data_IF_006609937107
#
_entry.id   IF_006609937107
#
_cell.length_a   1.000
_cell.length_b   1.000
_cell.length_c   1.000
_cell.angle_alpha   90.00
_cell.angle_beta   90.00
_cell.angle_gamma   90.00
#
_symmetry.space_group_name_H-M   'P 1'
#
loop_
_entity.id
_entity.type
_entity.pdbx_description
1 polymer ?
#
# COMPACT_ATOMS: atom_id res chain seq x y z
N UNK A 1 -17.73 -2.95 -9.41
CA UNK A 1 -16.30 -2.12 -10.52
C UNK A 1 -16.17 -3.51 -11.35
N UNK A 2 -16.17 -4.69 -10.55
CA UNK A 2 -15.15 -5.94 -10.90
C UNK A 2 -15.71 -6.38 -11.93
N UNK A 3 -16.93 -6.33 -12.29
CA UNK A 3 -18.37 -6.91 -13.53
C UNK A 3 -17.78 -5.91 -15.29
N UNK A 4 -17.71 -4.34 -14.19
CA UNK A 4 -17.58 -3.59 -15.08
C UNK A 4 -16.00 -3.87 -16.29
N UNK A 5 -14.72 -4.11 -15.44
CA UNK A 5 -14.04 -4.34 -15.94
C UNK A 5 -13.83 -5.43 -16.84
N UNK A 6 -14.42 -6.49 -16.43
CA UNK A 6 -14.68 -7.48 -16.94
C UNK A 6 -15.36 -7.41 -18.42
N UNK A 7 -16.86 -6.92 -17.95
CA UNK A 7 -17.45 -6.77 -19.19
C UNK A 7 -17.17 -5.51 -20.29
N UNK A 8 -16.13 -4.99 -20.05
CA UNK A 8 -15.73 -3.35 -20.43
C UNK A 8 -17.12 -2.29 -20.90
N UNK A 9 -17.65 -2.27 -20.33
CA UNK A 9 -18.97 -1.63 -20.00
C UNK A 9 -18.73 -0.19 -19.42
N UNK A 10 -17.86 0.80 -19.71
CA UNK A 10 -17.94 1.96 -19.43
C UNK A 10 -18.33 3.08 -20.17
N UNK A 11 -19.27 4.41 -19.86
CA UNK A 11 -19.44 5.31 -20.46
C UNK A 11 -18.61 5.96 -21.34
N UNK A 12 -18.88 6.51 -22.37
CA UNK A 12 -18.05 6.94 -23.32
C UNK A 12 -16.94 7.63 -23.24
N UNK A 13 -17.26 8.62 -21.96
CA UNK A 13 -15.93 9.79 -21.70
C UNK A 13 -15.32 9.59 -20.72
N UNK A 14 -15.00 8.11 -20.21
CA UNK A 14 -13.94 6.96 -19.70
C UNK A 14 -12.70 6.91 -20.74
N UNK A 15 -12.11 7.70 -21.02
CA UNK A 15 -10.69 7.73 -21.47
C UNK A 15 -9.47 6.87 -20.54
N UNK A 16 -10.12 5.14 -19.98
CA UNK A 16 -9.07 4.23 -18.99
C UNK A 16 -8.34 3.95 -19.42
N UNK A 17 -6.91 3.90 -19.94
CA UNK A 17 -6.02 2.76 -20.22
C UNK A 17 -6.62 1.65 -20.32
N UNK A 18 -7.14 0.94 -21.46
CA UNK A 18 -6.97 -0.46 -21.24
C UNK A 18 -5.82 -1.27 -21.31
N UNK A 19 -6.19 -2.48 -21.24
CA UNK A 19 -5.03 -3.86 -21.48
C UNK A 19 -4.33 -3.77 -20.38
N UNK A 20 -4.54 -3.61 -19.23
CA UNK A 20 -3.79 -3.99 -17.95
C UNK A 20 -4.69 -5.35 -16.78
N UNK A 21 -4.06 -5.61 -16.37
CA UNK A 21 -4.76 -6.66 -15.65
C UNK A 21 -5.85 -6.19 -14.14
N UNK A 22 -6.75 -7.16 -14.34
CA UNK A 22 -7.73 -6.40 -13.42
C UNK A 22 -7.34 -6.45 -11.94
N UNK A 23 -6.33 -7.42 -11.40
CA UNK A 23 -6.04 -7.03 -10.35
C UNK A 23 -4.92 -5.67 -9.92
N UNK A 24 -4.65 -5.47 -10.54
CA UNK A 24 -3.50 -3.89 -10.67
C UNK A 24 -4.39 -2.99 -10.29
N UNK A 25 -5.75 -2.89 -10.18
CA UNK A 25 -6.32 -2.25 -10.16
C UNK A 25 -6.61 -1.76 -8.50
N UNK A 26 -6.78 -0.38 -8.40
CA UNK A 26 -7.43 0.03 -7.08
C UNK A 26 -8.21 0.47 -6.72
N UNK A 27 -8.65 0.67 -5.52
CA UNK A 27 -10.47 0.74 -5.10
C UNK A 27 -10.41 1.58 -3.72
N UNK A 28 -10.95 2.71 -3.45
CA UNK A 28 -11.95 3.47 -2.57
C UNK A 28 -13.06 3.29 -2.07
N UNK A 29 -13.78 3.12 -0.99
CA UNK A 29 -15.00 3.01 -0.55
C UNK A 29 -15.03 3.31 0.89
N UNK A 30 -16.14 3.84 0.79
CA UNK A 30 -16.65 4.24 2.50
C UNK A 30 -17.81 2.54 2.94
N UNK A 31 -16.98 2.52 3.91
CA UNK A 31 -17.36 1.20 4.41
C UNK A 31 -18.33 1.41 6.33
N UNK A 32 -19.36 1.14 6.43
CA UNK A 32 -20.06 0.92 7.80
C UNK A 32 -19.62 0.16 8.77
N UNK A 33 -19.21 -0.08 10.20
CA UNK A 33 -18.66 -0.56 10.54
C UNK A 33 -19.85 -1.15 11.63
N UNK A 34 -20.06 -2.39 12.03
CA UNK A 34 -21.31 -2.98 13.46
C UNK A 34 -22.02 -1.85 13.17
N UNK A 35 -20.76 -0.49 14.27
CA UNK A 35 -21.75 0.61 15.11
C UNK A 35 -21.97 1.60 14.10
N UNK A 36 -21.85 1.39 12.96
CA UNK A 36 -22.55 2.64 12.14
C UNK A 36 -21.19 3.65 12.28
N UNK A 37 -20.47 3.10 12.55
CA UNK A 37 -18.99 4.42 12.17
C UNK A 37 -18.61 4.07 10.75
N UNK A 38 -18.62 5.11 10.30
CA UNK A 38 -17.58 5.35 8.89
C UNK A 38 -16.08 5.17 8.73
N UNK A 39 -15.51 3.72 7.68
CA UNK A 39 -14.36 3.79 7.93
C UNK A 39 -14.12 3.58 6.13
N UNK A 40 -12.83 4.40 6.02
CA UNK A 40 -12.44 4.84 4.54
C UNK A 40 -11.53 3.93 4.33
N UNK A 41 -11.92 2.60 3.46
CA UNK A 41 -10.94 1.71 2.93
C UNK A 41 -9.88 1.87 1.53
N UNK A 42 -9.34 1.90 1.32
CA UNK A 42 -8.09 2.16 0.22
C UNK A 42 -7.61 1.43 -0.35
N UNK A 43 -7.90 0.59 -1.50
CA UNK A 43 -6.64 -0.21 -2.21
C UNK A 43 -5.82 0.55 -2.94
N UNK A 44 -4.51 0.37 -3.01
CA UNK A 44 -3.95 0.82 -3.92
C UNK A 44 -3.18 0.32 -5.19
N UNK A 45 -3.51 1.04 -5.94
CA UNK A 45 -2.80 -0.03 -7.12
C UNK A 45 -1.51 -0.48 -7.06
N UNK A 46 -1.59 -1.93 -7.89
CA UNK A 46 -0.03 -2.39 -7.33
C UNK A 46 0.35 -2.99 -8.61
N UNK A 47 1.81 -3.02 -9.25
CA UNK A 47 2.71 -3.90 -10.25
C UNK A 47 2.70 -5.11 -9.97
N UNK A 48 3.06 -5.76 -10.85
CA UNK A 48 3.38 -7.27 -10.90
C UNK A 48 4.89 -7.59 -10.07
N UNK A 49 5.31 -6.43 -9.78
CA UNK A 49 6.69 -6.35 -8.88
C UNK A 49 6.23 -7.07 -7.65
N UNK A 50 6.11 -7.99 -7.26
CA UNK A 50 6.20 -8.67 -5.61
C UNK A 50 6.75 -7.93 -4.69
N UNK A 51 5.86 -7.19 -4.11
CA UNK A 51 6.38 -6.83 -2.43
C UNK A 51 6.58 -5.05 -2.64
N UNK A 52 6.51 -4.44 -3.83
CA UNK A 52 6.85 -2.88 -3.92
C UNK A 52 5.29 -2.48 -3.79
N UNK A 53 4.30 -2.86 -3.52
CA UNK A 53 3.15 -1.89 -2.95
C UNK A 53 3.27 -2.08 -1.59
N UNK A 54 4.41 -2.92 -0.94
CA UNK A 54 4.17 -2.28 0.81
C UNK A 54 4.95 -0.91 0.87
N UNK A 55 6.17 -0.37 0.04
CA UNK A 55 6.88 1.08 0.32
C UNK A 55 5.43 1.83 0.01
N UNK A 56 4.76 1.80 -1.15
CA UNK A 56 4.17 2.88 -1.57
C UNK A 56 2.44 3.02 -0.71
N UNK A 57 2.20 1.40 -0.45
CA UNK A 57 1.26 2.04 1.04
C UNK A 57 1.72 2.90 2.19
N UNK A 58 3.24 2.20 2.33
CA UNK A 58 3.63 3.10 3.71
C UNK A 58 3.74 4.24 3.20
N UNK A 59 3.85 5.23 2.17
CA UNK A 59 4.33 6.19 1.85
C UNK A 59 2.95 6.80 1.94
N UNK A 60 1.83 6.35 1.12
CA UNK A 60 0.49 6.83 1.19
C UNK A 60 -0.08 7.15 2.66
N UNK A 61 0.06 6.28 3.74
CA UNK A 61 -0.44 6.23 4.57
C UNK A 61 0.39 7.13 5.65
N UNK A 62 1.68 7.59 5.74
CA UNK A 62 2.59 8.53 6.23
C UNK A 62 1.82 9.83 5.63
N UNK A 63 1.48 10.17 4.55
CA UNK A 63 1.21 11.41 3.47
C UNK A 63 -0.55 11.49 4.24
N UNK A 64 -1.16 10.63 4.39
CA UNK A 64 -2.44 10.94 5.09
C UNK A 64 -2.64 11.45 6.31
N UNK A 65 -1.64 10.56 7.48
CA UNK A 65 -1.31 11.01 8.15
C UNK A 65 -0.85 12.16 9.00
N UNK A 66 0.01 12.50 7.55
CA UNK A 66 0.59 14.06 7.45
C UNK A 66 -0.47 15.15 7.61
N UNK A 67 -1.02 14.99 6.21
CA UNK A 67 -2.46 15.86 6.08
C UNK A 67 -3.71 16.05 6.55
N UNK A 68 -3.72 14.98 7.91
CA UNK A 68 -4.70 14.71 8.80
C UNK A 68 -4.25 15.63 10.39
N UNK A 69 -3.13 16.10 10.34
CA UNK A 69 -2.27 16.53 11.31
C UNK A 69 -2.04 15.31 12.38
N UNK A 70 -2.18 14.26 12.06
CA UNK A 70 -2.56 12.93 13.15
C UNK A 70 -1.01 12.50 13.87
N UNK A 71 -0.47 12.98 14.93
CA UNK A 71 0.53 13.13 15.85
C UNK A 71 0.88 11.38 16.27
N UNK A 72 -0.44 10.86 16.71
CA UNK A 72 -0.56 9.24 17.43
C UNK A 72 -0.49 8.39 16.42
N UNK A 73 -0.77 8.77 14.76
CA UNK A 73 -0.37 8.15 14.06
C UNK A 73 -1.84 6.32 13.98
N UNK A 74 -2.65 6.83 14.70
CA UNK A 74 -3.61 5.70 15.11
C UNK A 74 -4.82 5.68 14.38
N UNK A 75 -5.42 6.85 13.45
CA UNK A 75 -6.21 6.73 12.28
C UNK A 75 -5.47 6.08 10.50
N UNK A 76 -4.85 6.07 10.59
CA UNK A 76 -4.82 5.62 9.48
C UNK A 76 -3.32 4.35 9.84
N UNK A 77 -4.22 3.00 8.81
CA UNK A 77 -3.38 2.13 9.50
C UNK A 77 -3.17 1.36 7.98
N UNK A 78 -2.18 0.55 8.03
CA UNK A 78 -1.77 0.30 6.63
C UNK A 78 -1.79 -1.06 6.73
N UNK A 79 -2.51 -1.57 5.92
CA UNK A 79 -2.57 -3.34 5.67
C UNK A 79 -1.78 -3.55 4.56
N UNK A 80 -1.02 -4.83 5.00
CA UNK A 80 -0.37 -5.23 3.24
C UNK A 80 -0.45 -6.91 3.41
N UNK A 81 -0.94 -6.87 2.49
CA UNK A 81 -1.03 -8.55 2.02
C UNK A 81 -0.26 -8.89 0.86
N UNK A 82 0.54 -10.14 1.59
CA UNK A 82 1.85 -10.99 0.92
C UNK A 82 1.49 -12.11 0.75
N UNK A 83 2.17 -12.94 -0.42
CA UNK A 83 2.01 -14.01 -0.80
C UNK A 83 3.22 -15.07 0.49
N UNK A 84 3.15 -16.16 0.62
CA UNK A 84 3.97 -16.59 1.67
C UNK A 84 6.04 -16.87 1.13
N UNK A 85 5.81 -17.23 -0.45
CA UNK A 85 7.14 -17.31 -1.32
C UNK A 85 8.13 -15.45 -1.25
N UNK A 86 6.56 -14.93 -1.24
CA UNK A 86 7.78 -13.60 -2.19
C UNK A 86 7.56 -12.83 -0.61
N UNK A 87 7.29 -12.95 0.65
CA UNK A 87 7.39 -12.39 2.02
C UNK A 87 8.83 -12.73 2.38
N UNK A 88 9.62 -13.39 2.21
CA UNK A 88 11.00 -13.84 2.54
C UNK A 88 11.85 -13.85 1.38
N UNK A 89 11.61 -13.55 0.45
CA UNK A 89 12.32 -13.70 -0.87
C UNK A 89 13.05 -12.01 -1.59
N UNK A 90 12.07 -11.16 -0.89
CA UNK A 90 12.05 -9.86 -1.93
C UNK A 90 13.03 -9.14 -0.74
N UNK A 91 14.29 -8.69 -1.09
CA UNK A 91 14.82 -7.59 -0.24
C UNK A 91 14.03 -6.33 0.43
N UNK A 92 12.92 -5.86 -0.33
CA UNK A 92 12.39 -5.05 -0.04
C UNK A 92 11.47 -4.96 1.06
N UNK A 93 11.22 -6.01 1.63
CA UNK A 93 10.37 -6.60 2.39
C UNK A 93 11.20 -6.08 3.79
N UNK A 94 12.27 -6.55 3.76
CA UNK A 94 13.75 -6.68 4.66
C UNK A 94 14.05 -5.35 5.35
N UNK A 95 13.88 -4.16 3.74
CA UNK A 95 14.24 -2.99 3.95
C UNK A 95 12.88 -2.08 4.91
N UNK A 96 11.91 -2.31 4.59
CA UNK A 96 10.64 -1.74 5.09
C UNK A 96 10.58 -2.36 6.62
N UNK A 97 10.73 -3.17 7.07
CA UNK A 97 11.26 -3.63 8.82
C UNK A 97 11.87 -2.54 9.19
N UNK A 98 13.17 -2.65 8.56
CA UNK A 98 14.03 -1.92 9.28
C UNK A 98 13.82 -0.73 9.08
N UNK A 99 13.38 0.39 8.13
CA UNK A 99 12.64 1.13 8.30
C UNK A 99 11.89 2.24 9.30
N UNK A 100 10.72 0.79 9.65
CA UNK A 100 9.75 0.91 10.42
C UNK A 100 9.59 1.92 11.32
N UNK A 101 11.01 1.76 12.18
CA UNK A 101 11.39 2.59 13.36
C UNK A 101 11.87 3.98 13.18
N UNK A 102 12.13 4.06 11.95
CA UNK A 102 13.33 5.44 11.97
C UNK A 102 11.72 6.71 11.95
N UNK A 103 12.86 7.63 12.19
CA UNK A 103 11.22 8.49 12.77
C UNK A 103 10.98 9.56 11.32
N UNK A 104 11.82 9.50 10.45
CA UNK A 104 11.55 10.01 9.09
C UNK A 104 10.57 9.38 8.49
N UNK A 105 10.33 7.44 8.63
CA UNK A 105 9.62 6.63 7.98
C UNK A 105 8.29 5.63 8.58
N UNK A 106 8.43 6.00 9.86
CA UNK A 106 7.54 5.13 10.85
C UNK A 106 6.12 5.96 10.60
N UNK A 107 5.23 5.08 10.47
CA UNK A 107 3.77 5.16 9.82
C UNK A 107 2.79 4.71 11.56
N UNK A 108 3.67 4.61 12.62
CA UNK A 108 3.18 3.82 14.06
C UNK A 108 2.36 2.24 13.59
N UNK A 109 3.34 1.59 12.80
CA UNK A 109 3.14 0.19 12.78
C UNK A 109 2.25 -0.09 11.58
N UNK A 110 2.40 -1.25 10.67
CA UNK A 110 1.98 -1.80 10.04
C UNK A 110 1.07 -3.50 10.39
N UNK A 111 0.17 -3.83 9.70
CA UNK A 111 -0.43 -4.60 9.44
C UNK A 111 -0.03 -5.69 8.36
N UNK A 112 0.64 -7.14 8.40
CA UNK A 112 1.41 -7.64 7.52
C UNK A 112 0.53 -8.78 7.80
N UNK A 113 -0.75 -8.98 6.15
CA UNK A 113 -1.15 -10.71 6.10
C UNK A 113 -0.66 -11.29 5.54
N UNK A 114 0.16 -12.31 5.68
CA UNK A 114 0.61 -13.34 4.56
C UNK A 114 -0.52 -14.68 4.75
N UNK A 115 -0.70 -14.58 3.55
CA UNK A 115 -1.82 -15.92 3.11
C UNK A 115 -0.70 -16.45 2.19
N UNK A 116 -0.53 -17.80 3.10
CA UNK A 116 0.39 -18.68 3.15
C UNK A 116 -0.16 -20.39 2.33
N UNK A 117 -0.07 -20.09 0.84
CA UNK A 117 -0.55 -21.11 0.47
C UNK A 117 0.25 -22.31 0.42
N UNK A 118 1.45 -22.20 1.03
CA UNK A 118 2.85 -23.13 1.11
C UNK A 118 3.14 -23.59 0.00
N UNK A 119 3.02 -22.52 -1.30
CA UNK A 119 3.50 -22.92 -2.50
C UNK A 119 3.89 -21.46 -2.96
N UNK A 120 5.17 -21.61 -3.72
CA UNK A 120 5.13 -20.72 -4.65
C UNK A 120 5.74 -20.75 -6.17
N UNK A 121 4.41 -20.27 -6.92
CA UNK A 121 4.59 -20.70 -8.07
C UNK A 121 4.10 -22.35 -8.20
N UNK A 122 6.06 -23.17 -8.65
CA UNK A 122 5.85 -24.85 -8.35
C UNK A 122 6.79 -25.03 -6.95
N UNK A 123 7.50 -23.86 -6.27
CA UNK A 123 8.26 -24.32 -5.15
C UNK A 123 7.75 -24.18 -3.82
N UNK A 124 8.10 -25.78 -3.65
CA UNK A 124 7.82 -25.71 -2.14
C UNK A 124 8.47 -25.18 -1.18
N UNK A 125 7.47 -25.33 0.41
CA UNK A 125 8.20 -23.97 1.51
C UNK A 125 9.60 -24.44 1.77
N UNK A 126 10.17 -25.72 1.66
CA UNK A 126 11.44 -26.58 2.30
C UNK A 126 12.17 -26.05 1.59
N UNK A 127 12.09 -25.83 0.01
CA UNK A 127 12.79 -25.40 -1.26
C UNK A 127 13.02 -23.61 -1.18
N UNK A 128 11.88 -23.20 -0.73
CA UNK A 128 11.54 -21.38 -0.95
C UNK A 128 12.74 -20.77 0.29
N UNK A 129 13.02 -21.32 1.54
CA UNK A 129 13.60 -20.35 2.83
C UNK A 129 13.88 -21.20 3.35
N UNK A 130 14.94 -20.75 4.53
CA UNK A 130 15.59 -21.54 5.15
C UNK A 130 15.25 -21.72 6.56
N UNK A 131 14.53 -20.85 6.58
CA UNK A 131 13.72 -20.63 8.18
C UNK A 131 12.46 -22.11 8.64
N UNK A 132 12.28 -21.81 9.63
CA UNK A 132 10.78 -22.71 9.77
C UNK A 132 9.70 -21.94 9.03
N UNK A 133 9.72 -20.80 9.00
CA UNK A 133 8.57 -20.10 8.64
C UNK A 133 8.39 -18.68 7.76
N UNK A 134 7.97 -18.61 6.65
CA UNK A 134 8.11 -17.82 5.73
C UNK A 134 8.09 -16.11 6.43
N UNK A 135 7.58 -15.99 7.57
CA UNK A 135 7.91 -14.95 8.13
C UNK A 135 8.54 -14.25 9.47
N UNK A 136 9.81 -15.36 9.49
CA UNK A 136 11.18 -15.26 10.62
C UNK A 136 11.78 -14.16 9.92
N UNK A 137 11.60 -13.78 8.82
CA UNK A 137 12.45 -12.07 8.59
C UNK A 137 11.81 -11.02 9.78
N UNK A 138 10.37 -10.96 9.69
CA UNK A 138 9.81 -10.20 10.72
C UNK A 138 10.67 -10.15 12.38
N UNK A 139 11.28 -11.49 12.50
CA UNK A 139 11.74 -11.02 13.95
C UNK A 139 13.15 -10.03 14.23
N UNK A 140 13.78 -9.77 13.20
CA UNK A 140 14.39 -8.99 13.05
C UNK A 140 14.47 -7.24 13.86
N UNK A 141 12.58 -7.02 13.77
CA UNK A 141 12.45 -6.03 14.69
C UNK A 141 11.43 -6.02 15.37
N UNK A 142 12.00 -7.85 15.94
CA UNK A 142 10.78 -8.01 16.89
C UNK A 142 9.07 -8.14 17.33
N UNK A 143 9.01 -8.14 15.37
CA UNK A 143 6.92 -7.74 15.29
C UNK A 143 6.52 -9.32 15.85
N UNK A 144 5.68 -8.74 16.92
CA UNK A 144 4.49 -10.38 16.92
C UNK A 144 4.34 -10.74 15.73
N UNK A 145 4.38 -12.13 16.03
CA UNK A 145 3.81 -13.50 14.62
C UNK A 145 2.68 -13.68 14.81
N UNK A 146 1.33 -14.23 14.59
CA UNK A 146 0.54 -15.46 14.65
C UNK A 146 0.22 -15.69 13.86
N UNK A 147 0.25 -17.19 13.95
CA UNK A 147 0.46 -18.42 13.30
C UNK A 147 -0.97 -18.63 12.89
N UNK A 148 -2.07 -18.85 12.08
CA UNK A 148 -3.84 -19.05 12.15
C UNK A 148 -3.73 -19.94 11.01
N UNK A 149 -5.05 -21.04 11.56
CA UNK A 149 -5.45 -21.75 10.41
C UNK A 149 -6.16 -21.29 9.71
N UNK A 150 -6.16 -20.89 8.29
CA UNK A 150 -6.91 -20.56 7.02
C UNK A 150 -8.47 -21.20 7.10
N UNK A 151 -8.58 -22.31 7.59
CA UNK A 151 -9.96 -23.27 7.87
C UNK A 151 -10.77 -22.81 9.11
N UNK A 152 -9.87 -21.99 10.14
CA UNK A 152 -10.75 -21.92 11.21
C UNK A 152 -10.98 -20.33 10.90
N UNK A 153 -12.28 -19.61 10.68
CA UNK A 153 -12.61 -18.66 9.99
C UNK A 153 -12.74 -17.64 11.78
N UNK A 154 -13.47 -18.30 12.77
CA UNK A 154 -13.41 -18.01 13.81
C UNK A 154 -11.76 -17.29 14.74
N UNK A 155 -11.21 -18.27 14.82
CA UNK A 155 -9.59 -17.89 15.07
C UNK A 155 -8.84 -16.89 14.30
N UNK A 156 -9.15 -16.76 12.55
CA UNK A 156 -8.84 -16.23 12.16
C UNK A 156 -9.48 -14.69 12.56
N UNK A 157 -10.32 -14.60 12.85
CA UNK A 157 -10.87 -13.01 12.90
C UNK A 157 -10.47 -12.86 15.15
N UNK A 158 -10.45 -13.35 15.33
CA UNK A 158 -9.78 -13.50 16.85
C UNK A 158 -8.42 -12.82 16.80
N UNK A 159 -7.28 -13.28 15.65
CA UNK A 159 -6.17 -13.11 15.68
C UNK A 159 -5.99 -11.39 14.90
N UNK A 160 -6.84 -11.23 13.85
CA UNK A 160 -6.97 -9.64 13.52
C UNK A 160 -7.72 -8.87 14.54
N UNK A 161 -8.36 -9.62 15.33
CA UNK A 161 -8.40 -8.25 16.55
C UNK A 161 -7.62 -7.95 17.69
N UNK A 162 -6.76 -9.11 17.77
CA UNK A 162 -5.20 -8.90 18.54
C UNK A 162 -4.45 -8.48 17.49
N UNK A 163 -4.09 -8.77 16.05
CA UNK A 163 -3.10 -7.70 16.07
C UNK A 163 -3.36 -6.19 15.99
N UNK A 164 -4.56 -5.92 15.20
CA UNK A 164 -5.56 -4.52 15.76
C UNK A 164 -5.06 -3.66 17.03
N UNK A 165 -5.50 -4.72 17.99
CA UNK A 165 -5.07 -4.01 18.74
C UNK A 165 -3.91 -3.60 19.09
N UNK A 166 -2.71 -5.01 18.87
CA UNK A 166 -1.37 -4.46 19.29
C UNK A 166 -0.76 -3.74 18.85
N UNK A 167 -1.49 -3.38 17.36
CA UNK A 167 -0.25 -2.71 16.30
C UNK A 167 -1.19 -0.94 17.03
N UNK A 168 -2.73 -1.14 17.70
CA UNK A 168 -2.82 0.24 17.91
C UNK A 168 -2.78 0.78 19.44
N UNK A 169 -2.03 0.29 20.18
CA UNK A 169 -1.37 -0.02 21.99
C UNK A 169 0.08 0.58 21.42
N UNK A 170 0.89 -0.27 20.78
CA UNK A 170 1.81 -0.40 20.70
C UNK A 170 2.85 0.36 19.49
N UNK A 171 2.19 0.87 18.45
CA UNK A 171 2.38 1.68 17.45
C UNK A 171 3.54 0.59 16.23
N UNK A 172 3.56 -0.37 16.95
CA UNK A 172 4.41 -1.49 16.32
C UNK A 172 4.00 -2.53 15.31
N UNK A 173 4.61 -2.74 13.95
CA UNK A 173 4.36 -4.10 13.11
C UNK A 173 4.12 -5.36 13.31
N UNK A 174 3.17 -5.89 13.08
CA UNK A 174 2.62 -6.77 13.67
C UNK A 174 2.30 -8.09 12.02
N UNK A 175 2.36 -9.50 12.34
CA UNK A 175 2.27 -10.48 11.29
C UNK A 175 1.18 -11.05 11.65
N UNK A 176 0.45 -11.69 10.54
CA UNK A 176 -0.33 -12.31 10.87
C UNK A 176 -0.14 -13.24 9.23
N UNK A 177 0.10 -14.86 9.72
CA UNK A 177 0.78 -15.96 9.00
C UNK A 177 -0.48 -17.10 9.01
N UNK A 178 -1.86 -16.61 7.60
CA UNK A 178 -2.89 -17.21 7.58
C UNK A 178 -2.60 -18.34 6.66
N UNK A 179 -2.29 -19.77 7.83
CA UNK A 179 -1.90 -20.84 6.76
C UNK A 179 -3.03 -21.88 5.80
N UNK A 180 -3.17 -21.69 4.91
CA UNK A 180 -4.06 -22.63 3.85
C UNK A 180 -3.30 -23.21 2.45
N UNK A 181 -4.00 -23.28 1.31
CA UNK A 181 -3.63 -23.72 0.46
C UNK A 181 -4.03 -23.21 -0.66
N UNK A 182 -3.15 -23.28 -1.66
CA UNK A 182 -3.73 -22.94 -3.06
C UNK A 182 -4.58 -24.05 -4.27
N UNK A 183 -6.22 -23.58 -4.12
CA UNK A 183 -6.88 -25.01 -4.77
C UNK A 183 -6.92 -24.84 -6.10
N UNK A 184 -6.38 -24.11 -7.17
CA UNK A 184 -6.32 -24.19 -8.21
C UNK A 184 -5.10 -23.84 -8.50
N UNK A 185 -4.68 -23.81 -10.10
CA UNK A 185 -3.38 -23.17 -10.86
C UNK A 185 -2.86 -21.50 -10.36
N UNK A 186 -1.88 -21.64 -10.94
CA UNK A 186 -1.32 -20.53 -10.45
C UNK A 186 -2.10 -19.24 -11.44
N UNK A 187 -2.55 -19.42 -12.31
CA UNK A 187 -3.27 -18.97 -13.65
C UNK A 187 -4.25 -19.53 -13.96
N UNK A 188 -5.05 -19.34 -15.01
CA UNK A 188 -6.12 -20.25 -15.20
C UNK A 188 -5.82 -21.25 -16.22
N UNK A 189 -4.69 -21.09 -16.88
CA UNK A 189 -4.09 -21.85 -17.68
C UNK A 189 -3.36 -23.11 -16.89
N UNK A 190 -3.16 -23.26 -15.84
CA UNK A 190 -2.17 -23.36 -15.26
C UNK A 190 -2.60 -24.85 -14.89
N UNK A 191 -2.14 -25.93 -14.86
CA UNK A 191 -2.66 -27.42 -14.11
C UNK A 191 -1.38 -27.51 -13.20
N UNK A 192 -1.60 -27.30 -11.80
CA UNK A 192 -0.64 -27.82 -10.71
C UNK A 192 0.14 -29.03 -10.49
N UNK A 193 -0.85 -30.08 -10.80
CA UNK A 193 -0.48 -31.56 -10.50
C UNK A 193 0.24 -32.03 -11.54
N UNK A 194 0.90 -31.32 -12.36
CA UNK A 194 1.78 -31.41 -13.35
C UNK A 194 3.39 -31.42 -12.42
N UNK A 195 3.16 -30.60 -11.38
CA UNK A 195 4.81 -30.23 -10.72
C UNK A 195 4.19 -31.08 -9.38
N UNK A 196 3.15 -30.70 -8.72
CA UNK A 196 2.62 -31.28 -7.25
C UNK A 196 1.82 -32.31 -7.46
N UNK A 197 1.70 -33.51 -7.88
CA UNK A 197 1.11 -34.62 -8.46
C UNK A 197 0.22 -34.93 -6.98
N UNK A 198 1.28 -35.26 -5.76
CA UNK A 198 0.43 -35.46 -4.44
C UNK A 198 0.06 -34.57 -3.81
N UNK A 199 0.41 -32.96 -3.60
CA UNK A 199 -0.22 -32.21 -3.16
C UNK A 199 -1.47 -32.09 -3.56
N UNK A 200 -1.56 -31.81 -4.68
CA UNK A 200 -3.07 -32.20 -5.47
C UNK A 200 -4.20 -32.93 -5.58
N UNK A 201 -3.53 -33.82 -5.62
CA UNK A 201 -4.21 -34.97 -4.84
C UNK A 201 -4.95 -35.05 -3.59
N UNK A 202 -4.44 -34.52 -2.47
CA UNK A 202 -4.67 -34.21 -1.39
C UNK A 202 -5.96 -33.05 -1.56
N UNK A 203 -5.80 -32.23 -1.74
CA UNK A 203 -6.38 -30.50 -2.41
C UNK A 203 -7.63 -30.94 -2.91
N UNK A 204 -7.78 -31.75 -3.69
CA UNK A 204 -9.04 -31.82 -4.09
C UNK A 204 -10.04 -32.65 -3.55
N UNK A 205 -9.24 -33.30 -2.57
CA UNK A 205 -10.60 -34.45 -1.95
C UNK A 205 -10.70 -33.61 -0.66
N UNK A 206 -10.71 -31.94 -0.41
CA UNK A 206 -10.30 -31.23 0.58
C UNK A 206 -11.98 -30.78 0.61
N UNK A 207 -12.36 -30.65 1.66
CA UNK A 207 -14.07 -29.65 1.80
C UNK A 207 -13.23 -28.31 1.73
N UNK A 208 -13.91 -27.36 1.12
CA UNK A 208 -13.57 -26.02 1.07
C UNK A 208 -14.08 -25.21 2.40
N UNK A 209 -13.40 -24.16 3.15
CA UNK A 209 -13.80 -23.74 4.65
C UNK A 209 -15.08 -23.17 5.13
N UNK A 210 -15.70 -22.71 3.72
CA UNK A 210 -17.24 -22.67 3.99
C UNK A 210 -17.96 -24.00 3.92
N UNK A 211 -17.81 -24.69 3.69
CA UNK A 211 -18.37 -26.18 4.17
C UNK A 211 -17.84 -26.81 5.36
N UNK A 212 -16.86 -26.38 5.53
CA UNK A 212 -16.48 -26.99 7.30
C UNK A 212 -16.62 -26.01 8.02
N UNK A 213 -16.73 -25.04 8.04
CA UNK A 213 -17.77 -24.26 8.86
C UNK A 213 -19.28 -24.14 9.11
N UNK A 214 -19.66 -24.54 7.69
CA UNK A 214 -21.28 -24.40 8.18
C UNK A 214 -21.54 -25.76 8.10
N UNK A 215 -20.76 -26.88 7.96
CA UNK A 215 -21.34 -28.44 9.20
C UNK A 215 -20.53 -27.82 10.48
N UNK A 216 -20.03 -27.07 10.94
CA UNK A 216 -19.66 -27.15 12.47
C UNK A 216 -20.68 -26.28 13.26
N UNK A 217 -21.46 -25.03 12.06
CA UNK A 217 -22.47 -24.29 12.80
C UNK A 217 -23.50 -25.58 13.18
N UNK A 218 -23.80 -25.83 12.28
CA UNK A 218 -25.00 -26.78 12.16
C UNK A 218 -24.97 -27.60 13.35
N UNK A 219 -23.69 -27.99 13.56
CA UNK A 219 -23.46 -29.48 14.61
C UNK A 219 -24.07 -29.10 15.97
N UNK A 220 -23.46 -27.37 16.21
CA UNK A 220 -23.52 -26.77 17.11
C UNK A 220 -25.05 -26.13 17.03
N UNK A 221 -26.26 -26.30 16.42
CA UNK A 221 -27.44 -26.12 16.26
C UNK A 221 -27.22 -24.01 15.84
N UNK A 222 -26.28 -23.80 15.73
CA UNK A 222 -26.60 -22.26 15.28
C UNK A 222 -26.99 -22.00 14.05
N UNK A 223 -27.14 -22.50 13.25
CA UNK A 223 -27.58 -22.29 12.03
C UNK A 223 -28.51 -24.21 11.22
N UNK A 224 -29.19 -23.74 11.06
CA UNK A 224 -29.71 -25.02 10.54
C UNK A 224 -29.13 -25.59 8.37
N UNK A 225 -29.57 -26.23 7.71
CA UNK A 225 -29.30 -26.72 6.59
C UNK A 225 -30.15 -25.88 5.40
N UNK A 226 -31.35 -25.58 5.51
CA UNK A 226 -31.90 -24.52 5.00
C UNK A 226 -31.18 -23.35 5.37
N UNK A 227 -30.96 -22.26 6.47
CA UNK A 227 -30.94 -21.08 6.46
C UNK A 227 -29.56 -21.03 5.43
N UNK A 228 -28.42 -22.46 5.53
CA UNK A 228 -27.21 -21.93 4.98
C UNK A 228 -27.66 -21.86 3.44
N UNK A 229 -28.16 -22.59 3.03
CA UNK A 229 -28.70 -22.69 1.48
C UNK A 229 -29.42 -21.33 1.38
N UNK A 230 -30.04 -20.78 1.93
CA UNK A 230 -30.59 -19.44 1.39
C UNK A 230 -29.67 -17.90 1.31
N UNK A 231 -28.73 -18.26 2.66
CA UNK A 231 -27.67 -17.14 2.86
C UNK A 231 -26.31 -18.16 1.11
N UNK A 232 -26.39 -18.70 1.02
CA UNK A 232 -25.81 -19.15 -0.27
C UNK A 232 -26.26 -18.61 -1.25
N UNK A 233 -27.46 -18.94 -1.56
CA UNK A 233 -29.03 -17.69 -2.55
C UNK A 233 -28.48 -16.54 -2.89
N UNK A 234 -29.17 -15.86 -1.58
CA UNK A 234 -28.84 -14.75 -1.49
C UNK A 234 -27.40 -13.32 -2.02
N UNK A 235 -26.42 -14.73 -1.80
CA UNK A 235 -24.89 -14.16 -2.25
C UNK A 235 -24.71 -13.94 -3.48
N UNK A 236 -25.49 -15.55 -3.88
CA UNK A 236 -25.22 -15.22 -5.68
C UNK A 236 -26.06 -14.44 -6.24
N UNK A 237 -27.64 -14.35 -6.13
CA UNK A 237 -28.75 -13.46 -6.47
C UNK A 237 -28.00 -12.25 -6.30
N UNK A 238 -26.85 -11.34 -5.17
CA UNK A 238 -26.91 -10.31 -5.17
C UNK A 238 -25.45 -9.93 -6.16
N UNK A 239 -24.34 -11.14 -6.59
CA UNK A 239 -23.51 -11.13 -7.52
C UNK A 239 -24.26 -11.07 -8.97
N UNK A 240 -25.28 -12.16 -9.17
CA UNK A 240 -25.62 -12.29 -10.61
C UNK A 240 -26.71 -10.27 -10.70
N UNK A 241 -27.57 -9.90 -9.60
CA UNK A 241 -28.16 -8.52 -10.13
C UNK A 241 -26.65 -7.58 -10.15
N UNK A 242 -25.55 -8.00 -9.65
CA UNK A 242 -24.40 -6.76 -10.08
C UNK A 242 -23.93 -6.93 -11.41
N UNK A 243 -23.99 -8.01 -11.83
CA UNK A 243 -23.70 -8.33 -13.12
C UNK A 243 -24.60 -7.75 -14.26
N UNK A 244 -25.87 -8.21 -13.78
CA UNK A 244 -26.64 -7.70 -14.89
C UNK A 244 -26.99 -6.27 -15.09
N UNK A 245 -27.19 -5.46 -13.59
CA UNK A 245 -26.67 -3.75 -13.57
C UNK A 245 -25.59 -3.46 -14.62
N UNK A 246 -24.42 -4.06 -14.95
CA UNK A 246 -23.30 -3.30 -15.48
C UNK A 246 -23.49 -3.94 -16.98
N UNK A 247 -24.17 -5.10 -17.10
CA UNK A 247 -24.34 -5.40 -18.77
C UNK A 247 -25.38 -4.42 -19.28
N UNK A 248 -26.62 -4.24 -19.06
CA UNK A 248 -27.90 -3.07 -18.75
C UNK A 248 -27.28 -1.36 -19.12
N UNK A 249 -26.28 -0.85 -18.28
CA UNK A 249 -26.34 0.37 -17.46
C UNK A 249 -24.31 0.25 -17.75
N UNK A 250 -23.77 0.94 -18.61
CA UNK A 250 -22.08 1.94 -18.81
C UNK A 250 -22.44 2.57 -17.06
N UNK A 251 -21.29 2.03 -16.56
CA UNK A 251 -20.77 2.72 -15.46
C UNK A 251 -19.91 3.91 -16.02
N UNK A 252 -20.16 4.97 -14.89
CA UNK A 252 -19.40 6.15 -15.12
C UNK A 252 -18.04 5.57 -13.79
N UNK A 253 -16.98 6.21 -14.32
CA UNK A 253 -15.70 6.05 -13.15
C UNK A 253 -16.33 7.38 -12.42
N UNK A 254 -16.34 6.62 -10.88
CA UNK A 254 -17.18 7.41 -9.68
C UNK A 254 -15.68 7.90 -8.99
N UNK A 255 -15.80 9.42 -9.00
CA UNK A 255 -14.55 9.71 -8.56
C UNK A 255 -14.43 10.04 -6.68
N UNK A 256 -13.42 9.21 -6.48
CA UNK A 256 -14.28 8.55 -4.77
C UNK A 256 -14.48 10.30 -3.92
N UNK A 257 -15.03 9.96 -3.02
CA UNK A 257 -15.36 11.12 -2.44
C UNK A 257 -14.11 12.08 -1.74
N UNK A 258 -13.08 11.26 -1.25
CA UNK A 258 -11.75 12.17 -0.60
C UNK A 258 -11.27 12.98 -1.84
N UNK A 259 -11.21 12.47 -2.89
CA UNK A 259 -10.80 12.98 -4.30
C UNK A 259 -11.74 14.97 -4.06
N UNK A 260 -12.84 14.91 -3.62
CA UNK A 260 -13.37 16.17 -4.04
C UNK A 260 -13.29 16.99 -2.71
N UNK A 261 -12.40 17.04 -1.76
CA UNK A 261 -12.34 17.59 -0.74
C UNK A 261 -10.63 17.66 -0.32
N UNK A 262 -9.73 17.33 -1.26
CA UNK A 262 -8.60 17.42 -0.54
C UNK A 262 -7.60 18.31 -1.47
N UNK A 263 -6.23 18.47 -1.49
CA UNK A 263 -5.04 19.21 -2.64
C UNK A 263 -5.73 18.67 -4.09
N UNK A 264 -5.99 17.35 -3.86
CA UNK A 264 -6.48 17.11 -5.85
C UNK A 264 -7.60 17.85 -6.32
N UNK A 265 -8.13 18.55 -5.41
CA UNK A 265 -9.97 19.06 -6.25
C UNK A 265 -9.51 20.14 -7.14
N UNK A 266 -9.56 19.97 -8.30
CA UNK A 266 -9.72 20.70 -9.26
C UNK A 266 -8.60 20.32 -10.54
N UNK A 267 -7.65 19.42 -9.86
CA UNK A 267 -6.47 18.74 -10.12
C UNK A 267 -6.89 17.78 -11.21
N UNK A 268 -6.74 17.82 -12.76
CA UNK A 268 -6.80 16.76 -13.59
C UNK A 268 -5.45 16.35 -14.58
N UNK A 269 -5.33 15.25 -14.58
CA UNK A 269 -4.21 14.61 -15.17
C UNK A 269 -4.97 14.98 -16.67
N UNK A 270 -4.21 15.74 -17.30
CA UNK A 270 -4.31 15.99 -18.53
C UNK A 270 -3.24 15.75 -19.59
N UNK A 271 -3.12 14.35 -19.98
CA UNK A 271 -1.87 13.77 -21.04
C UNK A 271 -1.26 14.79 -21.99
N UNK A 272 -1.90 15.68 -22.32
CA UNK A 272 -1.68 16.92 -23.41
C UNK A 272 -0.76 17.81 -22.18
N UNK A 273 1.02 17.45 -22.67
CA UNK A 273 2.12 18.30 -22.00
C UNK A 273 1.74 19.75 -22.73
N UNK A 274 0.68 20.66 -21.88
CA UNK A 274 0.58 21.91 -21.66
C UNK A 274 1.74 22.97 -21.58
N UNK A 275 2.31 23.57 -22.22
CA UNK A 275 3.21 24.57 -21.70
C UNK A 275 2.84 25.48 -21.06
N UNK A 276 3.31 24.97 -19.75
CA UNK A 276 3.16 25.70 -18.36
C UNK A 276 4.04 26.94 -18.03
N UNK A 277 3.98 27.64 -17.38
CA UNK A 277 4.74 29.09 -17.16
C UNK A 277 4.97 28.61 -15.69
N UNK A 278 6.67 28.15 -15.84
CA UNK A 278 6.74 27.29 -14.23
C UNK A 278 8.20 28.85 -13.81
N UNK A 279 8.11 30.16 -14.70
CA UNK A 279 9.04 31.27 -13.95
C UNK A 279 8.71 31.39 -12.79
N UNK A 280 9.97 32.01 -11.98
CA UNK A 280 9.81 32.47 -10.66
C UNK A 280 10.37 33.87 -10.84
N UNK A 281 9.60 34.93 -9.87
CA UNK A 281 10.18 36.04 -9.62
C UNK A 281 11.84 36.18 -9.35
N UNK A 282 12.40 37.63 -9.55
CA UNK A 282 14.07 37.22 -9.65
C UNK A 282 13.86 37.37 -7.97
N UNK A 283 13.11 38.39 -7.08
CA UNK A 283 13.07 38.84 -5.63
C UNK A 283 12.95 37.34 -4.76
N UNK A 284 12.21 36.03 -5.52
CA UNK A 284 12.23 35.13 -4.96
C UNK A 284 12.95 34.16 -4.76
N UNK A 285 13.83 34.35 -6.12
CA UNK A 285 14.90 33.83 -6.32
C UNK A 285 16.32 33.89 -5.35
N UNK A 286 16.55 35.44 -5.57
CA UNK A 286 17.15 36.29 -4.35
C UNK A 286 17.13 35.78 -2.90
N UNK A 287 15.54 36.05 -2.37
CA UNK A 287 15.22 35.44 -1.43
C UNK A 287 15.24 33.99 -0.61
N UNK A 288 15.80 33.10 -1.49
CA UNK A 288 15.92 31.70 -1.20
C UNK A 288 18.02 31.53 -1.66
N UNK A 289 17.99 32.45 -2.01
CA UNK A 289 20.06 32.27 -2.18
C UNK A 289 20.19 33.07 -0.84
N UNK A 290 19.87 33.87 -0.45
CA UNK A 290 20.67 34.74 0.86
C UNK A 290 19.68 33.65 1.65
N UNK A 291 18.98 33.02 2.07
CA UNK A 291 18.60 32.08 3.00
C UNK A 291 19.72 30.98 2.93
N UNK A 292 19.47 30.34 1.65
CA UNK A 292 20.86 29.15 1.77
C UNK A 292 22.31 29.69 2.08
N UNK A 293 22.48 30.53 1.92
CA UNK A 293 23.85 31.47 2.17
C UNK A 293 24.21 31.44 3.62
N UNK A 294 22.99 31.86 4.45
CA UNK A 294 23.24 32.36 5.54
C UNK A 294 22.88 31.31 6.85
N UNK A 295 24.01 31.37 7.50
CA UNK A 295 24.16 30.54 8.38
C UNK A 295 23.92 31.00 10.00
N UNK A 296 22.87 29.95 10.52
CA UNK A 296 22.81 30.58 11.88
C UNK A 296 23.41 31.04 12.55
N UNK A 297 23.26 32.45 13.36
CA UNK A 297 24.37 32.40 14.54
C UNK A 297 25.36 31.60 15.37
N UNK A 298 24.16 30.62 16.11
CA UNK A 298 24.02 29.36 16.86
C UNK A 298 25.04 28.37 15.99
N UNK A 299 24.95 28.22 15.00
CA UNK A 299 25.56 27.35 14.39
C UNK A 299 27.17 27.14 13.74
N UNK A 300 27.63 26.37 14.14
CA UNK A 300 29.28 26.33 14.18
C UNK A 300 29.78 25.47 12.70
N UNK A 301 29.78 26.26 11.67
CA UNK A 301 30.13 25.32 10.47
C UNK A 301 31.56 25.16 10.18
N UNK A 302 31.99 24.23 9.22
CA UNK A 302 33.05 24.06 8.74
C UNK A 302 33.47 25.18 7.49
N UNK A 303 35.15 25.41 8.24
CA UNK A 303 35.74 27.27 6.99
C UNK A 303 35.33 27.02 5.65
N UNK A 304 35.63 26.01 5.13
CA UNK A 304 35.27 25.12 3.54
C UNK A 304 33.76 25.17 3.24
N UNK A 305 32.98 24.51 4.29
CA UNK A 305 31.46 25.01 3.74
C UNK A 305 31.00 26.27 3.79
N UNK A 306 31.64 27.26 4.73
CA UNK A 306 31.24 28.66 4.72
C UNK A 306 31.26 29.24 3.59
N UNK A 307 32.72 29.38 2.66
CA UNK A 307 33.01 29.87 1.35
C UNK A 307 31.80 29.43 0.43
N UNK A 308 30.94 28.13 0.24
CA UNK A 308 30.33 27.07 -0.53
C UNK A 308 29.10 27.95 -0.01
N UNK A 309 28.93 28.30 0.94
CA UNK A 309 27.61 28.76 1.35
C UNK A 309 27.36 29.99 1.21
N UNK A 310 28.30 31.27 1.35
CA UNK A 310 28.79 32.88 0.80
C UNK A 310 28.33 32.42 -0.65
N UNK A 311 29.12 31.61 -1.75
CA UNK A 311 28.85 31.54 -2.83
C UNK A 311 27.39 31.42 -3.01
N UNK A 312 26.77 30.70 -2.91
CA UNK A 312 25.33 30.49 -2.68
C UNK A 312 24.27 31.56 -3.15
N UNK A 313 24.67 32.30 -1.67
CA UNK A 313 23.94 33.68 -1.60
C UNK A 313 24.13 34.45 -2.35
N UNK A 314 25.53 34.88 -3.47
CA UNK A 314 25.94 35.25 -4.00
C UNK A 314 25.28 35.11 -5.76
N UNK A 315 25.42 34.08 -6.01
CA UNK A 315 24.75 33.32 -7.22
C UNK A 315 23.65 33.77 -8.12
N UNK A 316 22.80 34.34 -7.44
CA UNK A 316 21.26 35.38 -8.17
C UNK A 316 21.37 37.01 -7.70
N UNK A 317 22.42 37.18 -6.61
CA UNK A 317 22.50 38.48 -6.40
C UNK A 317 23.61 38.94 -7.72
N UNK A 318 24.43 38.51 -7.96
CA UNK A 318 25.64 38.71 -8.78
C UNK A 318 25.77 38.18 -9.93
N UNK A 319 24.29 37.39 -10.10
CA UNK A 319 24.01 37.25 -12.02
C UNK A 319 25.21 35.63 -12.31
N UNK A 320 25.41 35.21 -11.25
CA UNK A 320 26.72 34.13 -11.66
C UNK A 320 26.19 32.78 -12.70
N UNK A 321 26.77 31.85 -13.30
CA UNK A 321 26.08 30.89 -13.76
C UNK A 321 25.66 29.79 -12.66
N UNK A 322 24.62 29.37 -12.91
CA UNK A 322 24.03 28.18 -11.80
C UNK A 322 24.11 26.92 -12.48
N UNK A 323 25.01 26.27 -11.52
CA UNK A 323 25.11 24.15 -11.68
C UNK A 323 23.91 23.66 -11.27
N UNK A 324 23.95 22.50 -11.48
CA UNK A 324 22.55 21.51 -10.91
C UNK A 324 22.16 21.96 -9.76
N UNK A 325 23.53 21.70 -9.03
CA UNK A 325 22.61 21.54 -7.43
C UNK A 325 22.32 22.65 -6.94
N UNK A 326 22.40 23.87 -7.14
CA UNK A 326 21.83 25.30 -7.28
C UNK A 326 20.71 25.44 -7.97
N UNK A 327 20.40 25.02 -8.75
CA UNK A 327 19.07 24.73 -9.82
C UNK A 327 17.87 23.99 -8.98
N UNK A 328 18.31 22.84 -8.44
CA UNK A 328 17.76 22.02 -7.80
C UNK A 328 17.28 22.60 -6.17
N UNK A 329 18.36 23.50 -5.71
CA UNK A 329 18.14 24.35 -4.23
C UNK A 329 17.12 25.06 -4.59
N UNK A 330 17.01 26.05 -5.36
CA UNK A 330 16.52 26.72 -5.93
C UNK A 330 14.91 26.76 -5.96
N UNK A 331 14.80 25.64 -6.51
CA UNK A 331 13.38 24.75 -6.77
C UNK A 331 12.85 24.37 -6.04
N UNK A 332 13.24 23.89 -4.92
CA UNK A 332 12.70 23.78 -3.58
C UNK A 332 12.79 24.63 -2.55
N UNK A 333 13.24 25.07 -2.45
CA UNK A 333 13.17 26.93 -2.49
C UNK A 333 12.15 27.71 -2.66
N UNK A 334 11.52 27.78 -3.71
CA UNK A 334 10.44 28.16 -4.04
C UNK A 334 9.20 27.40 -3.95
N UNK A 335 9.35 26.61 -4.17
CA UNK A 335 7.86 25.00 -3.80
C UNK A 335 7.68 25.57 -2.21
N UNK A 336 8.78 25.38 -1.37
CA UNK A 336 8.43 26.03 -0.24
C UNK A 336 7.91 27.41 0.19
N UNK A 337 8.33 28.45 -0.38
CA UNK A 337 7.57 29.77 -0.51
C UNK A 337 6.16 29.66 -0.84
N UNK A 338 5.88 28.88 -1.84
CA UNK A 338 4.37 28.28 -2.46
C UNK A 338 3.86 27.95 -1.59
N UNK A 339 4.20 27.21 0.04
CA UNK A 339 3.65 26.43 0.78
C UNK A 339 3.75 24.92 0.11
N UNK A 340 4.39 24.32 -0.70
CA UNK A 340 4.21 23.59 -1.08
C UNK A 340 5.62 22.77 -0.38
N UNK A 341 5.32 21.08 0.64
CA UNK A 341 6.25 20.92 0.92
C UNK A 341 7.07 19.58 0.15
N UNK A 342 8.38 20.25 0.58
CA UNK A 342 9.91 19.55 0.04
C UNK A 342 10.41 17.79 0.80
N UNK A 343 9.90 16.66 0.56
CA UNK A 343 11.03 15.67 1.20
C UNK A 343 11.83 15.33 0.26
N UNK A 344 13.10 15.67 1.00
CA UNK A 344 14.24 15.01 0.04
C UNK A 344 15.13 13.77 1.38
N UNK A 345 15.05 12.31 0.97
CA UNK A 345 15.53 11.22 1.56
C UNK A 345 15.99 10.55 0.75
N UNK A 346 17.33 9.41 1.05
CA UNK A 346 17.59 8.65 0.75
C UNK A 346 19.19 8.70 1.35
N UNK A 347 20.04 7.13 1.31
CA UNK A 347 21.34 7.00 1.63
C UNK A 347 22.18 8.70 1.98
N UNK A 348 22.99 8.90 2.46
CA UNK A 348 23.54 10.24 2.59
C UNK A 348 22.97 11.03 2.23
N UNK A 349 21.62 11.40 2.20
CA UNK A 349 20.92 12.92 1.75
C UNK A 349 21.18 14.02 2.55
N UNK A 350 21.84 13.72 3.50
CA UNK A 350 22.36 14.59 4.49
C UNK A 350 23.59 15.01 4.52
N UNK A 351 24.28 14.19 3.68
CA UNK A 351 25.76 14.55 3.51
C UNK A 351 25.85 15.22 1.79
N UNK A 352 24.66 15.44 1.09
CA UNK A 352 24.70 15.98 0.37
C UNK A 352 25.79 16.01 -1.01
N UNK A 353 25.40 14.26 -0.73
CA UNK A 353 26.55 14.06 -2.14
C UNK A 353 25.71 13.36 -3.50
N UNK A 354 24.47 13.63 -3.95
CA UNK A 354 23.51 13.96 -5.02
C UNK A 354 23.14 14.97 -5.38
#
# INVERSE_FOLDING_TARGET
QLFTEFEENWAEAYVGGGGDVKYHLGYSADVLTDNNKPVHITLASNPSHLEFGHSVVLGKARARQRTQHEENRALCIPLIIHGDASFPGQGIVAEMFNMAHLDGYTVGGSIHFVVNNQIGFTTNPHDSYSGRYCTDIAKMVSAPIFHVNGDDPEACVHVVKLAVAYRQTFHNDVVIDVWGYRKHGHNESDEPAYTQPTMYEHVRKMKNVTDKYAQKLIEQNIINPEQRKIMSEEIRASLDESQQRTLENPVEPQIPPYRKTTVWEGLRGDPTLRKTDTTVSVDILKKVSNVLGTVPEQFSVHPKLKKMLEMRSSVVNDNLPLDWGMGELLAYGTLLEEGSPVRLTGQDVERGTF
#
